data_IF_387451456209
#
_entry.id   IF_387451456209
#
_cell.length_a   1.000
_cell.length_b   1.000
_cell.length_c   1.000
_cell.angle_alpha   90.00
_cell.angle_beta   90.00
_cell.angle_gamma   90.00
#
_symmetry.space_group_name_H-M   'P 1'
#
loop_
_entity.id
_entity.type
_entity.pdbx_description
1 polymer ?
#
# COMPACT_ATOMS: atom_id res chain seq x y z
N UNK A 1 -2.02 4.41 7.05
CA UNK A 1 -1.63 4.76 5.88
C UNK A 1 -2.94 4.31 4.80
N UNK A 2 -3.62 5.31 4.99
CA UNK A 2 -5.12 5.13 4.31
C UNK A 2 -5.11 6.62 3.34
N UNK A 3 -5.75 6.41 2.12
CA UNK A 3 -5.74 7.76 1.25
C UNK A 3 -6.99 7.77 0.61
N UNK A 4 -7.65 9.07 -0.01
CA UNK A 4 -8.90 8.66 -0.81
C UNK A 4 -8.75 8.16 -2.26
N UNK A 5 -7.28 7.97 -2.31
CA UNK A 5 -6.61 7.15 -3.42
C UNK A 5 -7.72 5.47 -3.55
N UNK A 6 -7.24 5.34 -2.26
CA UNK A 6 -7.63 3.75 -1.94
C UNK A 6 -9.33 3.34 -1.79
N UNK A 7 -10.04 4.70 -1.40
CA UNK A 7 -11.31 4.73 -1.39
C UNK A 7 -12.23 4.81 -3.14
N UNK A 8 -11.35 5.03 -3.64
CA UNK A 8 -11.77 5.34 -5.11
C UNK A 8 -12.19 4.47 -5.86
N UNK A 9 -12.32 3.03 -5.50
CA UNK A 9 -13.09 1.85 -5.66
C UNK A 9 -14.89 2.57 -5.60
N UNK A 10 -15.11 2.38 -4.47
CA UNK A 10 -16.43 3.19 -4.14
C UNK A 10 -16.91 4.54 -4.38
N UNK A 11 -15.65 5.50 -4.66
CA UNK A 11 -16.15 6.40 -5.54
C UNK A 11 -16.69 7.02 -6.41
N UNK A 12 -15.83 5.63 -7.72
CA UNK A 12 -16.15 5.93 -8.92
C UNK A 12 -17.66 5.01 -8.99
N UNK A 13 -18.03 3.94 -8.65
CA UNK A 13 -19.36 3.26 -8.26
C UNK A 13 -20.61 4.08 -7.55
N UNK A 14 -20.39 4.87 -6.36
CA UNK A 14 -21.69 5.85 -6.07
C UNK A 14 -21.32 6.48 -7.34
N UNK A 15 -20.26 7.34 -7.78
CA UNK A 15 -20.69 8.39 -8.79
C UNK A 15 -21.06 7.82 -10.17
N UNK A 16 -21.01 6.15 -10.39
CA UNK A 16 -21.81 5.79 -11.96
C UNK A 16 -23.11 5.32 -11.37
N UNK A 17 -23.65 5.66 -9.72
CA UNK A 17 -25.01 5.10 -9.31
C UNK A 17 -25.86 6.18 -9.21
N UNK A 18 -24.78 7.49 -9.82
CA UNK A 18 -25.84 8.52 -9.71
C UNK A 18 -25.45 9.88 -8.56
N UNK A 19 -24.64 9.24 -7.49
CA UNK A 19 -24.38 10.37 -6.38
C UNK A 19 -23.15 11.00 -6.79
N UNK A 20 -23.00 12.23 -5.77
CA UNK A 20 -21.38 13.09 -6.03
C UNK A 20 -20.75 12.36 -4.52
N UNK A 21 -19.99 11.35 -5.14
CA UNK A 21 -18.98 10.65 -3.82
C UNK A 21 -17.76 11.99 -3.88
N UNK A 22 -17.29 12.02 -2.53
CA UNK A 22 -16.27 12.85 -2.47
C UNK A 22 -15.59 11.78 -1.63
N UNK A 23 -14.53 11.53 -1.86
CA UNK A 23 -13.06 10.96 -1.34
C UNK A 23 -12.19 11.74 -1.07
N UNK A 24 -11.97 11.86 0.07
CA UNK A 24 -10.70 12.72 1.00
C UNK A 24 -10.10 12.11 1.76
N UNK A 25 -8.85 12.95 1.84
CA UNK A 25 -7.47 12.93 2.72
C UNK A 25 -7.61 13.44 4.65
N UNK A 26 -8.03 12.59 5.68
CA UNK A 26 -8.49 12.64 6.68
C UNK A 26 -6.74 13.78 7.07
N UNK A 27 -6.70 14.54 7.91
CA UNK A 27 -5.07 15.46 8.35
C UNK A 27 -4.72 14.47 9.15
N UNK A 28 -2.96 14.48 8.23
CA UNK A 28 -2.28 13.19 8.69
C UNK A 28 -2.10 12.36 7.61
N UNK A 29 -3.12 12.42 7.14
CA UNK A 29 -3.51 11.14 6.11
C UNK A 29 -3.45 11.66 4.44
N UNK A 30 -2.45 10.84 3.68
CA UNK A 30 -2.27 10.92 2.01
C UNK A 30 -2.16 12.43 1.91
N UNK A 31 -2.59 14.15 1.40
CA UNK A 31 -1.88 14.79 1.04
C UNK A 31 -2.33 15.76 1.60
N UNK A 32 -3.70 15.69 2.85
CA UNK A 32 -3.81 16.57 3.93
C UNK A 32 -2.60 16.54 4.85
N UNK A 33 -2.35 18.22 5.07
CA UNK A 33 -1.67 18.21 6.16
C UNK A 33 -2.35 18.38 7.43
N UNK A 34 -1.27 18.41 8.98
CA UNK A 34 -1.79 18.60 10.05
C UNK A 34 -1.29 17.06 10.66
N UNK A 35 -1.89 17.18 11.93
CA UNK A 35 -1.42 16.13 12.67
C UNK A 35 -2.78 14.98 13.38
N UNK A 36 -2.75 13.74 12.88
CA UNK A 36 -3.35 13.13 13.26
C UNK A 36 -3.70 12.99 15.30
N UNK A 37 -4.99 13.47 15.78
CA UNK A 37 -4.83 14.16 16.63
C UNK A 37 -6.36 13.26 16.78
N UNK A 38 -7.16 13.10 18.24
CA UNK A 38 -8.02 12.20 18.73
C UNK A 38 -9.11 13.25 18.84
N UNK A 39 -10.60 13.13 18.29
CA UNK A 39 -11.32 14.13 18.28
C UNK A 39 -11.34 15.62 16.85
N UNK A 40 -10.25 15.45 16.92
CA UNK A 40 -9.68 16.44 15.28
C UNK A 40 -10.24 15.73 13.76
N UNK A 41 -10.85 14.60 13.80
CA UNK A 41 -11.09 13.96 12.53
C UNK A 41 -12.45 14.53 12.08
N UNK A 42 -13.58 14.78 13.01
CA UNK A 42 -14.69 15.06 12.55
C UNK A 42 -14.98 16.38 12.54
N UNK A 43 -14.24 17.29 12.30
CA UNK A 43 -13.76 18.91 12.15
C UNK A 43 -13.58 18.65 10.52
N UNK A 44 -12.69 17.79 10.29
CA UNK A 44 -12.48 17.43 8.75
C UNK A 44 -13.65 17.12 8.08
N UNK A 45 -14.65 15.87 8.39
CA UNK A 45 -15.66 15.94 7.97
C UNK A 45 -16.99 17.10 7.77
N UNK A 46 -17.02 18.15 9.12
CA UNK A 46 -17.97 19.09 9.41
C UNK A 46 -17.36 20.02 8.07
N UNK A 47 -15.90 20.43 8.09
CA UNK A 47 -15.63 21.19 7.48
C UNK A 47 -16.23 20.59 5.62
N UNK A 48 -16.01 19.18 5.18
CA UNK A 48 -16.59 18.78 4.01
C UNK A 48 -18.31 19.06 4.09
N UNK A 49 -18.92 18.52 4.57
CA UNK A 49 -20.42 18.85 4.98
C UNK A 49 -20.75 20.92 5.02
N UNK A 50 -19.61 21.30 5.09
CA UNK A 50 -19.70 22.79 5.35
C UNK A 50 -19.25 23.30 3.92
N UNK A 51 -18.35 23.08 3.34
CA UNK A 51 -18.41 23.06 1.90
C UNK A 51 -19.64 22.68 0.92
N UNK A 52 -19.78 21.39 0.86
CA UNK A 52 -21.12 21.07 0.67
C UNK A 52 -22.68 21.91 0.32
N UNK A 53 -22.56 22.33 1.77
CA UNK A 53 -23.90 22.98 2.02
C UNK A 53 -23.75 24.52 1.17
N UNK A 54 -22.46 24.85 0.71
CA UNK A 54 -22.17 26.22 -0.35
C UNK A 54 -22.32 25.71 -1.54
N UNK A 55 -22.58 24.42 -2.22
CA UNK A 55 -22.77 24.24 -3.03
C UNK A 55 -24.40 24.09 -3.99
N UNK A 56 -25.07 24.67 -4.78
CA UNK A 56 -26.74 24.86 -4.82
C UNK A 56 -26.52 23.68 -5.68
N UNK A 57 -26.16 22.73 -6.30
CA UNK A 57 -25.96 21.26 -7.18
C UNK A 57 -26.34 20.23 -6.04
N UNK A 58 -25.94 20.38 -5.00
CA UNK A 58 -25.78 19.29 -4.22
C UNK A 58 -27.29 19.16 -3.22
N UNK A 59 -27.73 18.35 -3.02
CA UNK A 59 -28.85 18.16 -1.60
C UNK A 59 -27.90 17.62 -0.08
N UNK A 60 -27.96 18.59 0.26
CA UNK A 60 -27.22 18.11 1.85
C UNK A 60 -28.14 17.79 2.83
N UNK A 61 -29.39 17.59 2.45
CA UNK A 61 -30.05 16.87 3.56
C UNK A 61 -30.59 15.62 3.38
N UNK A 62 -29.67 14.96 2.45
CA UNK A 62 -29.90 13.36 2.31
C UNK A 62 -28.62 12.93 1.54
N UNK A 63 -27.49 13.03 3.10
CA UNK A 63 -26.32 12.58 2.93
C UNK A 63 -25.93 11.20 3.22
N UNK A 64 -24.99 10.68 2.95
CA UNK A 64 -24.74 9.31 3.66
C UNK A 64 -23.19 9.16 3.43
N UNK A 65 -22.82 8.68 4.59
CA UNK A 65 -21.15 8.57 5.37
C UNK A 65 -20.79 7.11 5.33
N UNK A 66 -19.65 6.69 4.08
CA UNK A 66 -18.73 5.60 4.19
C UNK A 66 -17.45 5.41 4.68
N UNK A 67 -17.32 4.37 5.69
CA UNK A 67 -15.96 4.81 6.48
C UNK A 67 -15.69 3.69 6.55
N UNK A 68 -14.18 3.63 5.87
CA UNK A 68 -13.39 2.19 6.10
C UNK A 68 -12.25 2.00 7.85
N UNK A 69 -12.20 1.15 8.12
CA UNK A 69 -11.27 0.68 9.56
C UNK A 69 -11.16 2.29 10.20
N UNK A 70 -10.31 2.92 10.21
CA UNK A 70 -10.20 4.18 11.40
C UNK A 70 -11.59 5.02 10.57
N UNK A 71 -11.32 5.21 9.64
CA UNK A 71 -12.42 6.10 8.81
C UNK A 71 -14.06 5.76 9.42
N UNK A 72 -14.24 4.75 10.05
CA UNK A 72 -15.79 5.28 10.79
C UNK A 72 -15.80 5.80 11.94
N UNK A 73 -15.02 6.62 12.13
CA UNK A 73 -15.09 7.60 13.24
C UNK A 73 -16.41 8.39 12.99
N UNK A 74 -16.47 8.76 11.53
CA UNK A 74 -17.53 9.67 10.92
C UNK A 74 -18.78 8.88 11.60
N UNK A 75 -19.28 8.34 11.74
CA UNK A 75 -20.25 7.18 12.61
C UNK A 75 -21.24 8.20 13.92
N UNK A 76 -19.99 9.36 14.73
CA UNK A 76 -20.32 10.19 15.77
C UNK A 76 -20.84 11.17 14.89
N UNK A 77 -20.43 11.76 13.73
CA UNK A 77 -21.06 12.91 13.35
C UNK A 77 -22.88 12.34 12.34
N UNK A 78 -22.51 10.93 12.02
CA UNK A 78 -23.74 10.61 11.66
C UNK A 78 -25.00 10.87 12.36
N UNK A 79 -24.38 9.83 13.89
CA UNK A 79 -25.46 9.64 14.85
C UNK A 79 -26.20 11.15 15.44
N UNK A 80 -25.61 12.28 15.49
CA UNK A 80 -25.60 13.54 15.72
C UNK A 80 -26.53 14.60 14.54
N UNK A 81 -26.57 13.83 13.16
CA UNK A 81 -27.27 14.79 12.49
C UNK A 81 -28.31 13.50 11.46
N UNK A 82 -29.56 14.65 11.62
CA UNK A 82 -30.58 13.92 10.91
C UNK A 82 -30.35 13.63 9.07
N UNK A 83 -29.41 14.77 8.26
CA UNK A 83 -29.01 14.84 7.36
C UNK A 83 -28.07 13.25 6.43
N UNK A 84 -28.09 12.55 7.46
CA UNK A 84 -27.40 11.41 6.96
C UNK A 84 -28.25 10.46 6.85
N UNK A 85 -28.62 10.04 5.93
CA UNK A 85 -29.88 8.38 6.14
C UNK A 85 -29.08 7.13 5.50
N UNK A 86 -28.02 7.45 5.59
CA UNK A 86 -27.25 5.67 5.31
C UNK A 86 -25.45 5.82 5.90
N UNK A 87 -25.21 5.39 6.71
CA UNK A 87 -23.96 4.48 6.94
C UNK A 87 -23.56 3.30 6.79
N UNK A 88 -22.51 3.39 6.01
CA UNK A 88 -21.82 2.28 5.45
C UNK A 88 -20.54 2.17 6.51
N UNK A 89 -20.36 1.32 6.98
CA UNK A 89 -19.06 0.90 8.14
C UNK A 89 -18.63 -0.03 7.43
N UNK A 90 -17.16 -0.17 6.42
CA UNK A 90 -16.29 -1.57 6.17
C UNK A 90 -15.07 -1.89 6.50
N UNK A 91 -15.16 -3.14 7.63
CA UNK A 91 -13.81 -3.21 7.91
C UNK A 91 -13.52 -2.37 9.43
N UNK A 92 -15.09 -1.99 10.08
CA UNK A 92 -15.07 -1.45 11.07
C UNK A 92 -16.26 -1.13 12.26
N UNK A 93 -15.75 -0.75 12.94
CA UNK A 93 -16.83 -1.30 14.59
C UNK A 93 -18.03 -0.26 14.26
N UNK A 94 -19.39 -1.06 14.68
CA UNK A 94 -20.26 -0.12 15.21
C UNK A 94 -20.56 -0.13 16.50
N UNK A 95 -20.97 1.36 17.21
CA UNK A 95 -20.49 2.00 18.35
C UNK A 95 -22.21 1.77 18.68
N UNK A 96 -22.48 1.17 19.98
CA UNK A 96 -24.21 1.13 21.06
C UNK A 96 -24.06 2.87 20.60
N UNK A 97 -25.48 3.21 21.08
CA UNK A 97 -26.41 4.27 21.40
C UNK A 97 -26.21 5.33 19.83
N UNK A 98 -26.52 4.44 18.81
CA UNK A 98 -26.48 4.91 17.43
C UNK A 98 -28.13 5.09 17.75
N UNK A 99 -28.80 6.71 17.35
CA UNK A 99 -30.35 6.87 16.83
C UNK A 99 -31.18 5.95 15.71
N UNK A 100 -32.18 5.70 16.32
CA UNK A 100 -32.72 4.69 15.50
C UNK A 100 -33.36 5.47 14.03
N UNK A 101 -33.17 4.80 13.02
CA UNK A 101 -33.96 5.54 11.92
C UNK A 101 -35.29 5.37 12.20
N UNK A 102 -36.24 5.81 11.18
CA UNK A 102 -37.69 5.82 10.75
C UNK A 102 -37.61 6.28 9.89
N UNK A 103 -39.19 6.08 9.16
CA UNK A 103 -39.87 6.72 7.97
C UNK A 103 -39.79 8.49 7.83
N UNK A 104 -39.83 9.42 8.74
CA UNK A 104 -38.97 10.68 9.09
C UNK A 104 -38.41 10.80 9.16
N UNK A 105 -37.23 10.46 9.68
CA UNK A 105 -36.13 10.46 9.74
C UNK A 105 -35.16 8.74 9.83
N UNK A 106 -34.73 9.25 8.37
CA UNK A 106 -34.03 7.87 8.76
C UNK A 106 -32.48 7.29 8.81
N UNK A 107 -32.13 6.06 9.05
CA UNK A 107 -30.65 5.94 9.31
C UNK A 107 -30.69 4.36 8.69
N UNK A 108 -30.44 4.16 7.48
CA UNK A 108 -29.64 2.63 7.38
C UNK A 108 -28.53 2.32 7.84
N UNK A 109 -28.52 1.18 7.95
CA UNK A 109 -26.88 0.91 8.55
C UNK A 109 -26.44 -0.56 7.45
N UNK A 110 -25.28 -0.10 6.42
CA UNK A 110 -24.35 -1.48 7.13
C UNK A 110 -23.09 -1.76 7.04
N UNK A 111 -23.17 -2.85 7.68
CA UNK A 111 -21.59 -2.80 8.10
C UNK A 111 -20.99 -4.12 7.41
N UNK A 112 -20.11 -3.73 6.59
CA UNK A 112 -19.15 -4.83 6.07
C UNK A 112 -18.13 -5.34 5.97
N UNK A 113 -17.76 -6.87 6.08
CA UNK A 113 -16.65 -7.49 6.76
C UNK A 113 -16.26 -8.53 5.80
N UNK A 114 -14.92 -8.86 6.02
CA UNK A 114 -14.24 -10.09 5.61
C UNK A 114 -14.38 -11.28 6.74
N UNK A 115 -14.27 -12.22 5.90
CA UNK A 115 -14.14 -13.69 7.09
C UNK A 115 -13.05 -14.08 7.86
N UNK A 116 -11.96 -13.26 7.22
CA UNK A 116 -10.49 -13.27 7.79
C UNK A 116 -10.44 -11.96 7.90
N UNK A 117 -11.07 -11.28 8.02
CA UNK A 117 -10.69 -9.42 9.04
C UNK A 117 -10.13 -10.43 10.53
N UNK A 118 -8.56 -9.51 11.09
CA UNK A 118 -7.79 -10.40 12.06
C UNK A 118 -7.99 -8.98 13.04
N UNK A 119 -8.83 -8.08 12.48
CA UNK A 119 -8.98 -6.86 13.46
C UNK A 119 -10.37 -6.55 14.28
N UNK A 120 -11.19 -7.05 13.19
CA UNK A 120 -12.81 -7.40 13.86
C UNK A 120 -13.56 -8.40 13.71
N UNK A 121 -14.54 -8.70 14.71
CA UNK A 121 -15.37 -9.79 14.62
C UNK A 121 -16.53 -10.06 14.18
N UNK A 122 -17.11 -11.04 13.54
CA UNK A 122 -18.58 -10.55 13.16
C UNK A 122 -19.44 -10.32 14.52
N UNK A 123 -19.05 -10.83 15.68
CA UNK A 123 -19.62 -10.67 16.97
C UNK A 123 -19.94 -9.56 17.06
N UNK A 124 -18.51 -8.92 17.41
CA UNK A 124 -18.59 -7.40 17.55
C UNK A 124 -19.48 -6.41 16.83
N UNK A 125 -20.12 -6.83 15.49
CA UNK A 125 -20.92 -6.12 14.54
C UNK A 125 -22.30 -6.63 15.15
N UNK A 126 -22.06 -7.49 15.31
CA UNK A 126 -23.80 -8.34 15.75
C UNK A 126 -24.35 -7.36 17.41
N UNK A 127 -23.30 -7.37 18.04
CA UNK A 127 -23.43 -6.67 19.28
C UNK A 127 -24.34 -4.89 19.25
N UNK A 128 -23.15 -4.16 17.91
CA UNK A 128 -23.33 -3.23 17.87
C UNK A 128 -24.94 -2.87 16.67
N UNK A 129 -25.08 -3.74 16.05
CA UNK A 129 -26.54 -4.25 15.32
C UNK A 129 -27.58 -4.63 15.93
N UNK A 130 -27.75 -5.40 17.19
CA UNK A 130 -28.94 -5.33 18.40
C UNK A 130 -28.88 -4.54 19.25
N UNK A 131 -28.00 -3.79 19.80
CA UNK A 131 -28.56 -1.97 20.13
C UNK A 131 -29.12 -1.17 18.88
N UNK A 132 -28.62 -1.28 17.52
CA UNK A 132 -29.60 -0.45 17.08
C UNK A 132 -30.91 -1.34 16.45
N UNK A 133 -31.07 -2.70 16.65
CA UNK A 133 -32.46 -2.89 15.88
C UNK A 133 -33.05 -3.59 17.22
N UNK A 134 -32.85 -3.43 18.54
CA UNK A 134 -33.52 -3.84 19.48
C UNK A 134 -33.52 -5.76 19.24
N UNK A 135 -32.91 -6.36 18.62
CA UNK A 135 -33.10 -7.79 18.22
C UNK A 135 -31.68 -8.05 19.56
N UNK A 136 -31.86 -9.23 20.11
CA UNK A 136 -30.71 -9.87 20.64
C UNK A 136 -29.81 -10.59 19.94
N UNK A 137 -28.27 -9.95 19.89
CA UNK A 137 -27.22 -10.24 19.04
C UNK A 137 -27.20 -12.10 18.70
N UNK A 138 -27.60 -12.62 19.70
CA UNK A 138 -28.16 -14.09 19.40
C UNK A 138 -28.35 -15.13 18.54
N UNK A 139 -29.82 -13.56 17.72
CA UNK A 139 -31.14 -13.75 16.95
C UNK A 139 -30.36 -13.12 15.68
N UNK A 140 -29.48 -12.52 15.67
CA UNK A 140 -28.90 -11.57 14.69
C UNK A 140 -27.71 -12.67 13.43
N UNK A 141 -28.23 -12.67 12.42
CA UNK A 141 -27.63 -13.67 11.54
C UNK A 141 -26.92 -12.62 9.90
N UNK A 142 -25.32 -13.02 9.64
CA UNK A 142 -25.02 -12.12 8.66
C UNK A 142 -25.76 -12.40 7.44
N UNK A 143 -25.23 -11.18 6.50
CA UNK A 143 -26.27 -11.55 4.99
C UNK A 143 -27.61 -11.57 5.03
N UNK A 144 -27.96 -10.97 6.23
CA UNK A 144 -29.68 -10.79 6.47
C UNK A 144 -30.11 -9.70 6.92
N UNK A 145 -31.10 -8.97 6.13
CA UNK A 145 -31.47 -7.80 5.89
C UNK A 145 -32.81 -7.61 7.31
N UNK A 146 -32.55 -6.88 8.04
CA UNK A 146 -33.32 -6.22 8.91
C UNK A 146 -33.47 -5.10 8.71
N UNK A 147 -35.18 -4.51 9.34
CA UNK A 147 -36.17 -3.83 9.14
C UNK A 147 -36.33 -3.82 7.28
N UNK A 148 -36.85 -2.15 7.12
CA UNK A 148 -36.97 -1.88 5.19
C UNK A 148 -36.29 -0.52 5.29
N UNK A 149 -36.06 -0.18 3.59
CA UNK A 149 -35.32 0.72 3.07
C UNK A 149 -36.38 1.97 3.51
N UNK A 150 -37.91 1.32 3.18
CA UNK A 150 -39.16 2.38 3.31
C UNK A 150 -39.22 2.71 4.49
N UNK A 151 -39.43 2.28 5.82
CA UNK A 151 -39.26 2.48 6.92
C UNK A 151 -38.21 3.04 7.72
N UNK A 152 -37.10 3.49 6.69
CA UNK A 152 -35.91 4.17 7.23
C UNK A 152 -34.91 3.73 7.98
N UNK A 153 -35.18 2.09 8.54
CA UNK A 153 -34.11 1.35 9.19
C UNK A 153 -33.90 0.46 9.33
N UNK A 154 -33.64 0.03 7.91
CA UNK A 154 -32.46 -0.70 7.05
C UNK A 154 -31.42 -0.97 7.71
N UNK A 155 -30.92 -2.33 8.11
CA UNK A 155 -29.71 -2.35 8.72
C UNK A 155 -29.34 -4.30 8.01
N UNK A 156 -28.33 -4.11 7.82
CA UNK A 156 -27.09 -5.76 7.53
C UNK A 156 -25.55 -5.43 7.72
N UNK A 157 -25.41 -6.71 8.10
CA UNK A 157 -24.17 -7.53 8.25
C UNK A 157 -23.81 -7.82 7.45
N UNK A 158 -23.03 -7.78 5.88
CA UNK A 158 -22.50 -8.01 4.78
C UNK A 158 -21.29 -8.93 5.65
N UNK A 159 -21.14 -10.22 5.35
CA UNK A 159 -19.81 -11.04 5.36
C UNK A 159 -19.42 -11.71 4.38
N UNK A 160 -18.38 -11.15 3.61
CA UNK A 160 -17.34 -12.07 2.82
C UNK A 160 -16.63 -13.01 2.53
N UNK A 161 -16.99 -13.83 2.24
CA UNK A 161 -16.11 -15.25 2.24
C UNK A 161 -14.33 -15.37 2.02
N UNK A 162 -14.16 -14.61 1.14
CA UNK A 162 -12.68 -14.27 0.58
C UNK A 162 -11.93 -13.37 0.97
N UNK A 163 -12.27 -12.70 1.81
CA UNK A 163 -11.74 -11.54 1.71
C UNK A 163 -11.07 -10.62 3.38
N UNK A 164 -9.85 -10.08 3.37
CA UNK A 164 -9.44 -9.73 4.96
C UNK A 164 -9.73 -8.10 5.16
N UNK A 165 -8.90 -7.66 6.14
CA UNK A 165 -9.26 -6.20 6.35
C UNK A 165 -8.38 -4.93 5.65
N UNK A 166 -7.28 -6.09 4.74
CA UNK A 166 -6.29 -4.57 4.23
C UNK A 166 -7.12 -4.78 2.86
N UNK A 167 -7.42 -5.93 2.24
CA UNK A 167 -7.80 -6.12 0.94
C UNK A 167 -9.24 -5.60 0.36
N UNK A 168 -10.11 -5.89 1.82
CA UNK A 168 -11.73 -5.02 1.43
C UNK A 168 -11.50 -3.87 0.73
N UNK A 169 -10.89 -2.99 0.51
CA UNK A 169 -10.50 -1.43 0.30
C UNK A 169 -10.98 -1.88 -1.18
N UNK A 170 -10.55 -2.88 -2.02
CA UNK A 170 -10.85 -3.04 -3.15
C UNK A 170 -11.06 -4.00 -3.39
N UNK A 171 -11.82 -4.67 -2.46
CA UNK A 171 -13.08 -6.36 -2.69
C UNK A 171 -13.94 -5.77 -3.62
N UNK A 172 -14.18 -6.37 -4.74
CA UNK A 172 -15.12 -5.96 -5.71
C UNK A 172 -16.77 -6.35 -4.81
N UNK A 173 -16.77 -7.11 -4.36
CA UNK A 173 -18.09 -7.24 -3.35
C UNK A 173 -18.51 -6.61 -2.61
N UNK A 174 -17.44 -6.00 -1.96
CA UNK A 174 -17.59 -5.02 -1.06
C UNK A 174 -18.24 -3.45 -1.10
N UNK A 175 -17.45 -2.87 -2.37
CA UNK A 175 -17.83 -1.98 -3.49
C UNK A 175 -18.94 -2.29 -4.15
N UNK A 176 -19.59 -3.09 -4.28
CA UNK A 176 -21.10 -3.52 -5.27
C UNK A 176 -21.89 -3.74 -3.95
N UNK A 177 -22.04 -4.32 -2.80
CA UNK A 177 -23.29 -4.44 -1.57
C UNK A 177 -23.05 -3.09 -0.85
N UNK A 178 -21.72 -2.34 -1.03
CA UNK A 178 -21.83 -0.55 -0.50
C UNK A 178 -22.74 0.22 -1.63
N UNK A 179 -22.45 -0.24 -3.08
CA UNK A 179 -23.71 1.07 -3.87
C UNK A 179 -24.90 0.30 -4.10
N UNK A 180 -25.28 -0.93 -4.05
CA UNK A 180 -26.42 -1.67 -3.80
C UNK A 180 -27.52 -1.12 -2.77
N UNK A 181 -26.46 -0.80 -1.61
CA UNK A 181 -26.92 -0.48 -0.17
C UNK A 181 -27.47 0.74 0.15
N UNK A 182 -26.24 1.76 -0.68
CA UNK A 182 -26.77 3.14 -1.16
C UNK A 182 -27.87 3.38 -1.81
N UNK A 183 -27.85 2.44 -2.87
CA UNK A 183 -28.81 2.78 -4.03
C UNK A 183 -30.42 2.42 -3.27
N UNK A 184 -30.37 1.56 -2.70
CA UNK A 184 -31.75 1.23 -1.95
C UNK A 184 -31.95 2.12 -1.11
N UNK A 185 -30.96 2.74 -0.45
CA UNK A 185 -31.72 3.85 0.38
C UNK A 185 -31.81 5.48 -0.20
N UNK A 186 -31.85 6.09 -1.29
CA UNK A 186 -32.06 6.60 -2.01
C UNK A 186 -32.57 5.94 -3.32
N UNK A 187 -33.66 5.25 -3.31
CA UNK A 187 -34.32 4.61 -4.92
C UNK A 187 -35.10 6.11 -5.43
N UNK A 188 -35.04 6.73 -5.40
CA UNK A 188 -35.72 8.19 -6.43
C UNK A 188 -33.90 8.41 -6.93
N UNK A 189 -32.92 8.10 -6.57
CA UNK A 189 -31.36 8.43 -7.56
C UNK A 189 -30.82 7.56 -8.55
N UNK A 190 -30.88 8.18 -10.09
CA UNK A 190 -30.83 7.31 -11.23
C UNK A 190 -30.02 7.18 -11.17
N UNK A 191 -29.33 5.56 -12.31
CA UNK A 191 -28.01 5.55 -12.00
C UNK A 191 -27.24 6.25 -13.38
N UNK A 192 -25.81 7.01 -13.23
CA UNK A 192 -25.46 7.50 -14.79
C UNK A 192 -25.04 6.62 -15.49
N UNK A 193 -24.58 5.32 -14.86
CA UNK A 193 -24.16 4.09 -15.53
C UNK A 193 -24.71 2.95 -14.91
N UNK A 194 -25.27 1.83 -15.65
CA UNK A 194 -25.92 0.75 -15.03
C UNK A 194 -24.63 -0.61 -15.10
N UNK A 195 -23.55 -0.56 -15.90
CA UNK A 195 -22.83 -0.87 -15.57
C UNK A 195 -21.25 -0.66 -14.15
N UNK A 196 -20.69 -1.78 -13.78
CA UNK A 196 -20.42 -2.30 -12.77
C UNK A 196 -18.48 -2.14 -12.71
N UNK A 197 -18.27 -0.89 -12.68
CA UNK A 197 -16.47 -0.92 -13.64
C UNK A 197 -15.47 -1.44 -12.27
N UNK A 198 -15.53 -1.84 -11.50
CA UNK A 198 -14.87 -1.98 -10.74
C UNK A 198 -13.70 -3.39 -10.74
N UNK A 199 -14.43 -4.52 -11.56
CA UNK A 199 -13.57 -5.43 -12.62
C UNK A 199 -12.87 -4.99 -13.63
N UNK A 200 -13.34 -4.14 -14.50
CA UNK A 200 -12.34 -3.23 -15.58
C UNK A 200 -11.52 -2.65 -14.71
N UNK A 201 -11.50 -1.98 -13.94
CA UNK A 201 -10.85 -1.18 -13.45
C UNK A 201 -9.60 -1.93 -12.87
N UNK A 202 -9.32 -3.32 -12.39
CA UNK A 202 -8.25 -3.78 -12.26
C UNK A 202 -7.76 -4.69 -13.44
N UNK A 203 -8.21 -4.98 -14.69
CA UNK A 203 -7.65 -5.22 -16.01
C UNK A 203 -7.10 -4.04 -16.55
N UNK A 204 -7.63 -2.83 -16.66
CA UNK A 204 -6.75 -1.92 -16.76
C UNK A 204 -5.55 -1.37 -15.79
N UNK A 205 -5.57 -1.51 -14.97
CA UNK A 205 -4.29 -1.45 -13.94
C UNK A 205 -3.17 -2.37 -14.31
N UNK A 206 -3.80 -3.80 -14.32
CA UNK A 206 -2.98 -4.38 -14.82
C UNK A 206 -2.12 -4.24 -16.34
N UNK A 207 -2.95 -3.61 -17.63
CA UNK A 207 -2.64 -3.22 -18.50
C UNK A 207 -1.51 -2.06 -18.38
N UNK A 208 -2.21 -1.33 -17.39
CA UNK A 208 -0.84 0.06 -17.35
C UNK A 208 0.27 -0.61 -16.67
N UNK A 209 -0.10 -1.45 -15.62
CA UNK A 209 1.83 -2.01 -15.26
C UNK A 209 2.01 -2.46 -16.15
N UNK A 210 1.60 -3.74 -16.65
CA UNK A 210 2.83 -4.74 -17.34
C UNK A 210 2.97 -3.71 -19.39
N UNK A 211 1.97 -2.85 -19.79
CA UNK A 211 2.36 -2.05 -20.71
C UNK A 211 3.50 -1.24 -20.32
N UNK A 212 3.11 -0.13 -19.23
CA UNK A 212 4.25 1.00 -18.81
C UNK A 212 5.30 0.05 -18.19
N UNK A 213 5.58 -1.26 -17.91
CA UNK A 213 6.84 -1.70 -17.52
C UNK A 213 7.72 -2.38 -18.40
N UNK A 214 6.79 -2.87 -19.70
CA UNK A 214 7.68 -3.40 -20.98
C UNK A 214 7.87 -1.92 -21.85
N UNK A 215 7.09 -0.97 -21.53
CA UNK A 215 7.66 0.22 -22.26
C UNK A 215 9.16 0.88 -21.43
N UNK A 216 9.31 0.87 -20.07
CA UNK A 216 10.27 1.06 -19.62
C UNK A 216 11.20 0.15 -19.72
N UNK A 217 11.04 -1.01 -19.94
CA UNK A 217 12.51 -2.03 -20.20
C UNK A 217 12.84 -1.52 -21.53
N UNK A 218 11.60 -1.10 -22.35
CA UNK A 218 12.16 -1.16 -23.92
C UNK A 218 13.05 0.24 -24.15
N UNK A 219 12.46 1.49 -23.74
CA UNK A 219 13.79 2.38 -23.26
C UNK A 219 14.56 2.70 -22.94
N UNK A 220 15.34 1.25 -21.84
CA UNK A 220 16.66 1.96 -21.27
C UNK A 220 17.85 1.43 -22.13
N UNK A 221 17.55 0.62 -23.14
CA UNK A 221 18.93 0.10 -24.24
C UNK A 221 18.99 1.78 -24.92
N UNK A 222 18.49 2.15 -25.59
CA UNK A 222 18.42 3.43 -26.43
C UNK A 222 18.58 4.62 -25.20
N UNK A 223 17.94 4.72 -24.11
CA UNK A 223 18.57 6.01 -23.21
C UNK A 223 20.03 5.86 -22.84
N UNK A 224 19.95 4.55 -22.18
CA UNK A 224 21.71 4.37 -22.04
C UNK A 224 22.74 4.61 -23.19
N UNK A 225 22.29 4.20 -24.51
CA UNK A 225 23.31 4.33 -25.73
C UNK A 225 23.28 6.19 -26.00
N UNK A 226 22.19 6.78 -25.38
CA UNK A 226 22.16 8.00 -25.81
C UNK A 226 22.98 8.50 -24.87
N UNK A 227 22.91 8.20 -23.46
CA UNK A 227 23.91 9.23 -22.55
C UNK A 227 24.91 8.96 -22.27
N UNK A 228 25.15 7.38 -22.30
CA UNK A 228 26.48 6.64 -22.15
C UNK A 228 27.53 7.15 -23.72
N UNK A 229 28.68 7.47 -23.42
CA UNK A 229 29.29 7.29 -24.74
C UNK A 229 29.70 5.92 -24.65
N UNK A 230 29.71 5.43 -25.55
CA UNK A 230 29.71 3.86 -27.08
C UNK A 230 31.47 3.69 -26.62
N UNK A 231 32.48 4.45 -26.04
CA UNK A 231 33.92 3.97 -26.34
C UNK A 231 34.63 3.71 -24.75
N UNK A 232 33.75 3.26 -23.60
CA UNK A 232 34.71 2.71 -22.89
C UNK A 232 33.94 1.83 -22.06
N UNK A 233 34.49 0.08 -22.94
CA UNK A 233 34.23 -0.89 -22.05
C UNK A 233 34.90 -1.32 -20.84
N UNK A 234 34.22 -0.21 -19.93
CA UNK A 234 35.28 -0.69 -18.58
C UNK A 234 34.88 -2.21 -18.67
N UNK A 235 35.62 -2.93 -18.44
CA UNK A 235 34.91 -4.38 -18.05
C UNK A 235 33.95 -4.88 -17.31
N UNK A 236 33.57 -5.23 -17.15
CA UNK A 236 31.97 -5.72 -15.92
C UNK A 236 32.71 -6.05 -15.04
N UNK A 237 31.91 -5.09 -14.13
CA UNK A 237 31.92 -5.08 -12.62
C UNK A 237 32.17 -6.43 -12.01
N UNK A 238 33.78 -6.68 -12.19
CA UNK A 238 33.79 -8.16 -11.45
C UNK A 238 34.50 -7.92 -9.88
N UNK A 239 34.00 -8.41 -8.87
CA UNK A 239 34.34 -8.54 -7.76
C UNK A 239 35.17 -10.04 -7.52
N UNK A 240 36.40 -10.69 -8.06
CA UNK A 240 37.35 -11.96 -7.86
C UNK A 240 37.18 -12.38 -6.15
N UNK A 241 35.61 -12.43 -5.52
CA UNK A 241 36.09 -12.84 -4.13
C UNK A 241 35.57 -14.47 -3.89
N UNK A 242 36.06 -15.44 -4.60
CA UNK A 242 36.42 -16.95 -5.10
C UNK A 242 35.89 -17.83 -5.44
N UNK A 243 36.34 -18.56 -6.06
CA UNK A 243 35.93 -20.05 -6.64
C UNK A 243 34.89 -20.88 -6.26
N UNK A 244 34.11 -20.20 -4.85
CA UNK A 244 33.11 -20.72 -4.45
C UNK A 244 31.85 -20.97 -5.80
N UNK A 245 31.05 -22.08 -5.55
CA UNK A 245 29.81 -22.34 -6.35
C UNK A 245 28.92 -20.88 -6.14
N UNK A 246 28.06 -20.82 -7.14
CA UNK A 246 27.25 -19.54 -7.16
C UNK A 246 26.15 -19.96 -6.16
N UNK A 247 25.62 -21.11 -5.87
CA UNK A 247 24.14 -21.90 -5.06
C UNK A 247 25.34 -21.34 -3.62
N UNK A 248 26.30 -21.95 -3.43
CA UNK A 248 26.97 -21.71 -1.99
C UNK A 248 27.23 -20.22 -1.76
N UNK A 249 27.29 -19.40 -2.55
CA UNK A 249 27.16 -17.86 -2.14
C UNK A 249 26.07 -17.26 -2.01
N UNK A 250 24.64 -17.81 -2.95
CA UNK A 250 23.48 -17.03 -2.73
C UNK A 250 22.97 -18.19 -1.39
N UNK A 251 23.32 -19.33 -0.79
CA UNK A 251 22.95 -20.24 0.29
C UNK A 251 23.71 -19.11 1.10
N UNK A 252 24.86 -18.81 1.01
CA UNK A 252 25.72 -17.47 2.45
C UNK A 252 24.88 -16.74 2.70
N UNK A 253 24.81 -16.09 0.89
CA UNK A 253 23.77 -14.76 0.93
C UNK A 253 22.30 -14.50 1.92
N UNK A 254 21.74 -15.90 1.48
CA UNK A 254 20.31 -15.70 2.45
C UNK A 254 20.94 -16.19 4.20
N UNK A 255 21.39 -16.90 4.58
CA UNK A 255 22.16 -17.37 5.95
C UNK A 255 22.12 -15.97 6.94
N UNK A 256 23.66 -15.33 6.11
CA UNK A 256 23.57 -13.72 6.42
C UNK A 256 22.57 -12.78 6.19
N UNK A 257 21.74 -12.60 5.85
CA UNK A 257 20.71 -12.28 5.67
C UNK A 257 19.67 -12.56 6.88
N UNK A 258 19.28 -13.41 6.88
CA UNK A 258 18.18 -13.61 8.14
C UNK A 258 19.10 -13.32 9.44
N UNK A 259 20.22 -14.36 9.23
CA UNK A 259 20.87 -13.86 10.96
C UNK A 259 21.39 -13.08 11.56
N UNK A 260 22.21 -12.32 10.73
CA UNK A 260 22.36 -10.48 10.80
C UNK A 260 21.59 -9.33 10.53
N UNK A 261 20.52 -9.90 9.48
CA UNK A 261 19.82 -8.91 9.30
C UNK A 261 19.03 -8.21 10.43
N UNK A 262 18.62 -8.65 11.37
CA UNK A 262 17.67 -8.77 12.79
C UNK A 262 18.70 -7.74 13.00
N UNK A 263 20.09 -7.49 13.27
CA UNK A 263 21.18 -6.35 14.26
C UNK A 263 20.92 -5.19 13.18
N UNK A 264 21.10 -5.56 11.88
CA UNK A 264 20.62 -4.40 10.69
C UNK A 264 19.56 -3.49 11.16
N UNK A 265 18.26 -4.36 11.03
CA UNK A 265 16.94 -3.96 11.73
C UNK A 265 17.18 -3.11 12.92
N UNK A 266 17.67 -3.29 13.85
CA UNK A 266 17.34 -2.76 15.11
C UNK A 266 19.19 -1.68 14.93
N UNK A 267 19.69 -1.73 14.31
CA UNK A 267 20.62 -0.03 14.32
C UNK A 267 19.75 0.67 13.57
N UNK A 268 18.69 0.52 12.70
CA UNK A 268 17.76 0.95 12.05
C UNK A 268 16.79 1.94 12.91
N UNK A 269 16.39 1.19 13.41
CA UNK A 269 14.94 1.88 14.99
C UNK A 269 15.18 3.45 15.09
N UNK A 270 16.28 3.83 15.17
CA UNK A 270 16.42 5.18 15.58
C UNK A 270 16.11 6.23 14.66
N UNK A 271 16.56 5.51 13.06
CA UNK A 271 16.32 6.32 12.19
C UNK A 271 14.27 6.14 11.94
N UNK A 272 14.12 5.35 11.98
CA UNK A 272 12.80 5.07 11.82
C UNK A 272 11.62 5.92 12.81
N UNK A 273 12.30 6.32 13.99
CA UNK A 273 10.96 6.70 14.75
C UNK A 273 11.51 8.05 14.85
N UNK A 274 12.63 9.23 14.32
CA UNK A 274 12.18 10.41 14.01
C UNK A 274 12.15 10.37 12.47
N UNK A 275 11.70 9.48 11.68
CA UNK A 275 11.14 9.71 10.51
C UNK A 275 9.80 10.05 10.50
N UNK A 276 8.78 10.62 9.51
CA UNK A 276 7.39 11.11 9.07
C UNK A 276 6.68 10.12 8.58
N UNK A 277 7.60 9.07 8.01
CA UNK A 277 7.23 8.00 7.42
C UNK A 277 7.54 6.25 7.47
N UNK A 278 6.33 6.40 8.44
CA UNK A 278 6.55 5.09 9.09
C UNK A 278 6.46 3.90 8.72
N UNK A 279 6.08 3.50 7.23
CA UNK A 279 5.89 2.43 6.65
C UNK A 279 6.90 2.33 5.47
N UNK A 280 7.15 3.64 5.18
CA UNK A 280 8.58 3.55 4.17
C UNK A 280 9.57 3.23 4.99
N UNK A 281 9.88 3.64 6.14
CA UNK A 281 11.03 3.71 7.47
C UNK A 281 11.19 2.00 7.79
N UNK A 282 9.94 1.31 7.82
CA UNK A 282 9.82 -0.01 8.04
C UNK A 282 10.29 -0.97 7.06
N UNK A 283 9.78 -0.87 5.81
CA UNK A 283 10.45 -1.12 4.11
C UNK A 283 11.86 -0.91 4.58
N UNK A 284 11.91 0.18 4.40
CA UNK A 284 13.98 0.38 4.64
C UNK A 284 14.47 -0.19 5.70
N UNK A 285 13.80 -0.89 6.56
CA UNK A 285 14.59 -1.46 7.61
C UNK A 285 14.72 -2.66 7.36
N UNK A 286 14.11 -3.37 7.01
CA UNK A 286 13.70 -4.65 6.93
C UNK A 286 14.97 -4.76 5.72
N UNK A 287 14.62 -3.99 4.22
CA UNK A 287 15.97 -4.11 3.03
C UNK A 287 17.34 -3.38 3.90
N UNK A 288 17.44 -2.43 4.75
CA UNK A 288 18.86 -2.34 5.35
C UNK A 288 19.36 -3.40 6.44
N UNK A 289 18.53 -4.56 7.58
CA UNK A 289 19.31 -5.55 7.83
C UNK A 289 19.29 -6.60 6.19
N UNK A 290 19.10 -6.63 5.40
CA UNK A 290 19.70 -7.42 4.79
C UNK A 290 20.67 -6.75 3.74
N UNK A 291 20.73 -5.52 3.73
CA UNK A 291 21.95 -5.31 3.18
C UNK A 291 23.17 -5.18 4.31
N UNK A 292 22.86 -5.23 5.81
CA UNK A 292 23.76 -5.24 6.18
C UNK A 292 24.59 -6.45 6.88
N UNK A 293 23.53 -7.62 6.57
CA UNK A 293 24.01 -9.24 6.46
C UNK A 293 24.83 -9.55 5.26
N UNK A 294 24.82 -8.92 3.89
CA UNK A 294 25.43 -8.66 2.82
C UNK A 294 26.67 -8.10 2.84
N UNK A 295 26.61 -7.07 3.66
CA UNK A 295 27.94 -6.05 3.55
C UNK A 295 28.96 -7.15 4.86
N UNK A 296 28.52 -7.57 5.82
CA UNK A 296 29.44 -8.62 6.68
C UNK A 296 30.03 -9.96 5.58
N UNK A 297 28.72 -10.48 4.88
CA UNK A 297 29.56 -11.55 3.98
C UNK A 297 30.32 -11.14 3.05
N UNK A 298 30.43 -10.07 2.30
CA UNK A 298 31.59 -9.16 1.04
C UNK A 298 32.80 -8.89 2.36
N UNK A 299 32.76 -8.46 3.80
CA UNK A 299 33.79 -7.99 4.20
C UNK A 299 34.37 -9.45 4.78
N UNK A 300 33.50 -10.31 4.85
CA UNK A 300 34.31 -12.14 5.26
C UNK A 300 34.71 -12.10 3.98
N UNK A 301 34.41 -12.35 2.48
CA UNK A 301 34.96 -12.99 1.87
C UNK A 301 35.77 -12.22 1.10
N UNK A 302 35.90 -10.86 1.09
CA UNK A 302 36.90 -10.18 1.54
C UNK A 302 38.34 -10.10 1.78
N UNK A 303 38.45 -10.72 3.39
CA UNK A 303 39.17 -10.72 4.43
C UNK A 303 39.98 -11.86 3.99
N UNK A 304 39.17 -12.93 3.66
CA UNK A 304 39.98 -14.45 2.79
C UNK A 304 40.68 -13.87 1.65
N UNK A 305 40.68 -12.92 0.94
CA UNK A 305 41.66 -13.03 -0.36
C UNK A 305 42.48 -11.39 0.21
N UNK A 306 42.71 -10.95 1.60
CA UNK A 306 43.16 -9.83 1.94
C UNK A 306 42.63 -8.35 1.06
N UNK A 307 41.60 -8.72 0.99
CA UNK A 307 40.65 -7.28 -0.12
C UNK A 307 40.09 -6.14 0.84
N UNK A 308 40.22 -5.26 1.27
CA UNK A 308 39.45 -4.00 2.59
C UNK A 308 38.08 -4.12 2.30
N UNK A 309 37.33 -4.14 2.86
CA UNK A 309 35.42 -4.06 2.38
C UNK A 309 35.93 -2.60 1.65
N UNK A 310 36.76 -1.32 2.34
CA UNK A 310 36.44 -0.28 1.33
C UNK A 310 36.61 -0.25 -0.30
N UNK A 311 37.68 -1.17 -0.20
CA UNK A 311 38.01 -1.39 -1.66
C UNK A 311 36.90 -1.81 -2.40
N UNK A 312 36.33 -3.19 -2.36
CA UNK A 312 34.78 -3.62 -2.55
C UNK A 312 33.90 -2.37 -3.03
N UNK A 313 33.85 -1.84 -2.27
CA UNK A 313 32.43 -0.92 -1.97
C UNK A 313 33.12 0.55 -2.86
N UNK A 314 34.22 0.79 -2.92
CA UNK A 314 34.62 1.78 -3.78
C UNK A 314 34.79 1.34 -5.32
N UNK A 315 35.00 0.16 -5.42
CA UNK A 315 34.96 -0.17 -6.72
C UNK A 315 33.57 -0.16 -7.72
N UNK A 316 33.04 0.22 -7.48
CA UNK A 316 31.78 0.62 -8.36
C UNK A 316 31.73 2.00 -8.46
N UNK A 317 32.68 2.57 -8.12
CA UNK A 317 33.43 4.24 -8.89
C UNK A 317 34.28 4.56 -9.16
N UNK A 318 35.26 3.22 -9.64
CA UNK A 318 36.44 3.47 -10.56
C UNK A 318 35.70 3.04 -11.91
N UNK A 319 35.26 4.96 -11.86
CA UNK A 319 35.00 4.99 -13.26
C UNK A 319 35.47 6.80 -13.75
N UNK A 320 35.35 7.35 -14.96
CA UNK A 320 36.22 9.02 -15.12
C UNK A 320 34.63 9.43 -14.69
N UNK A 321 35.30 10.79 -13.77
CA UNK A 321 34.27 11.57 -12.92
C UNK A 321 33.00 11.91 -14.29
N UNK A 322 33.02 11.85 -14.79
CA UNK A 322 32.17 12.27 -16.33
C UNK A 322 30.90 11.29 -16.69
N UNK A 323 31.55 10.05 -16.98
CA UNK A 323 31.00 8.82 -16.90
C UNK A 323 30.20 8.65 -15.07
N UNK A 324 30.65 9.00 -14.56
CA UNK A 324 29.77 8.97 -13.25
C UNK A 324 28.64 9.48 -13.23
N UNK A 325 29.15 10.88 -13.72
CA UNK A 325 27.82 11.46 -13.72
C UNK A 325 26.43 11.42 -15.01
N UNK A 326 27.16 10.74 -15.94
CA UNK A 326 26.27 10.40 -17.01
C UNK A 326 25.16 9.20 -16.46
N UNK A 327 26.08 8.30 -15.70
CA UNK A 327 25.18 7.21 -14.97
C UNK A 327 24.20 7.53 -14.38
N UNK A 328 24.72 8.55 -12.94
CA UNK A 328 23.66 8.92 -11.97
C UNK A 328 22.46 9.64 -12.92
N UNK A 329 23.08 10.78 -13.92
CA UNK A 329 21.56 11.21 -14.79
C UNK A 329 21.27 10.40 -15.24
N UNK A 330 21.14 9.17 -16.25
CA UNK A 330 20.89 7.85 -16.44
C UNK A 330 20.14 7.50 -15.39
N UNK A 331 20.32 7.06 -14.07
CA UNK A 331 19.42 6.26 -13.11
C UNK A 331 18.32 7.30 -12.65
N UNK A 332 18.79 8.19 -12.27
CA UNK A 332 17.99 9.66 -11.99
C UNK A 332 16.72 9.29 -13.26
N UNK A 333 16.43 9.60 -14.56
CA UNK A 333 15.52 9.79 -15.57
C UNK A 333 14.64 8.36 -15.76
N UNK A 334 15.38 7.12 -15.48
CA UNK A 334 15.01 6.35 -15.53
C UNK A 334 14.18 6.08 -14.24
N UNK A 335 14.55 6.50 -12.94
CA UNK A 335 13.83 6.24 -11.65
C UNK A 335 12.66 7.35 -12.13
N UNK A 336 12.96 8.40 -12.71
CA UNK A 336 11.68 9.55 -13.06
C UNK A 336 10.17 8.61 -13.50
N UNK A 337 11.14 7.71 -14.93
CA UNK A 337 10.15 7.67 -15.72
C UNK A 337 9.07 6.39 -14.88
N UNK A 338 9.80 5.33 -14.30
CA UNK A 338 9.24 4.45 -13.72
C UNK A 338 8.40 4.94 -12.51
N UNK A 339 8.91 6.02 -11.39
CA UNK A 339 7.94 6.28 -10.85
C UNK A 339 6.61 6.96 -11.58
N UNK A 340 6.65 7.90 -12.29
CA UNK A 340 5.63 8.17 -13.24
C UNK A 340 5.04 7.15 -13.64
N UNK A 341 5.20 5.87 -14.20
CA UNK A 341 4.49 4.50 -14.72
C UNK A 341 4.23 4.55 -13.49
N UNK A 342 4.50 4.31 -12.73
CA UNK A 342 3.79 3.13 -10.97
C UNK A 342 2.74 4.56 -10.76
N UNK A 343 3.20 5.74 -10.44
CA UNK A 343 2.32 7.18 -10.08
C UNK A 343 1.16 6.98 -10.61
N UNK A 344 1.06 7.15 -12.13
CA UNK A 344 -0.27 6.96 -13.16
C UNK A 344 -1.21 6.18 -13.24
N UNK A 345 -0.37 5.27 -13.19
CA UNK A 345 -0.97 3.31 -12.62
C UNK A 345 -1.71 3.44 -11.39
N UNK A 346 -0.83 2.68 -10.56
CA UNK A 346 -1.46 2.28 -9.30
C UNK A 346 -1.59 3.63 -8.53
N UNK A 347 -0.38 4.75 -8.45
CA UNK A 347 -0.63 5.80 -7.19
C UNK A 347 -2.01 6.50 -7.56
N UNK A 348 -2.63 7.42 -8.58
CA UNK A 348 -3.58 7.59 -8.52
C UNK A 348 -5.11 6.97 -8.52
N UNK A 349 -4.58 5.75 -8.62
CA UNK A 349 -5.93 4.93 -8.55
C UNK A 349 -6.02 3.62 -7.53
N UNK A 350 -5.33 3.93 -6.96
CA UNK A 350 -5.25 2.55 -5.72
C UNK A 350 -4.50 2.87 -4.61
N UNK A 351 -3.55 3.35 -4.25
CA UNK A 351 -2.83 3.84 -3.26
C UNK A 351 -2.12 4.85 -3.05
N UNK A 352 -2.45 6.07 -3.54
CA UNK A 352 -1.87 7.38 -3.30
C UNK A 352 -0.75 7.48 -2.62
N UNK A 353 -0.09 7.87 -4.01
CA UNK A 353 1.91 7.69 -3.68
C UNK A 353 2.44 9.28 -3.28
N UNK A 354 1.73 9.99 -3.42
CA UNK A 354 2.31 11.48 -3.28
C UNK A 354 2.22 11.83 -1.90
N UNK A 355 3.51 12.25 -0.74
CA UNK A 355 2.92 12.74 0.66
C UNK A 355 2.66 13.98 0.74
N UNK A 356 2.41 14.07 2.04
CA UNK A 356 1.81 15.70 2.38
C UNK A 356 2.80 16.70 2.21
N UNK A 357 2.94 17.92 1.70
CA UNK A 357 3.60 19.07 1.49
C UNK A 357 5.17 18.84 3.07
N UNK A 358 4.57 18.52 3.66
CA UNK A 358 5.12 18.50 5.74
C UNK A 358 5.87 17.34 4.91
N UNK A 359 5.98 16.44 4.43
CA UNK A 359 6.42 14.82 4.50
C UNK A 359 7.59 15.19 3.12
N UNK A 360 7.58 15.77 2.44
CA UNK A 360 8.29 16.05 1.25
C UNK A 360 9.90 15.91 1.61
N UNK A 361 9.86 17.00 2.34
CA UNK A 361 11.48 17.03 2.97
C UNK A 361 11.93 15.73 3.00
N UNK A 362 11.45 14.68 3.20
CA UNK A 362 12.10 13.35 3.77
C UNK A 362 12.35 12.55 2.62
N UNK A 363 11.43 13.24 1.63
CA UNK A 363 11.77 11.48 0.32
C UNK A 363 13.09 12.00 0.06
N UNK A 364 13.94 12.89 -0.29
CA UNK A 364 15.57 12.59 -0.48
C UNK A 364 16.15 12.24 0.83
N UNK A 365 15.95 12.06 1.49
CA UNK A 365 16.68 11.04 2.65
C UNK A 365 16.54 9.57 2.92
N UNK A 366 15.37 9.14 2.54
CA UNK A 366 15.00 7.75 1.99
C UNK A 366 15.75 7.48 0.76
N UNK A 367 15.42 8.42 -0.29
CA UNK A 367 16.11 8.30 -1.48
C UNK A 367 18.00 7.65 -1.21
N UNK A 368 18.38 8.65 -0.52
CA UNK A 368 19.95 8.63 0.01
C UNK A 368 19.91 7.08 0.30
N UNK A 369 19.15 6.63 1.71
CA UNK A 369 19.24 5.65 2.66
C UNK A 369 19.03 4.52 1.58
N UNK A 370 18.24 4.51 0.63
CA UNK A 370 18.02 3.24 -0.32
C UNK A 370 18.72 3.15 -1.40
N UNK A 371 19.46 4.29 -2.08
CA UNK A 371 20.21 3.98 -2.65
C UNK A 371 22.03 3.63 -2.01
N UNK A 372 22.31 3.64 -0.79
CA UNK A 372 23.40 2.78 -0.07
C UNK A 372 22.69 1.46 0.33
N UNK A 373 21.54 1.02 0.65
CA UNK A 373 21.10 -0.39 0.75
C UNK A 373 21.24 -1.17 -0.79
N UNK A 374 20.99 -0.54 -1.39
CA UNK A 374 20.57 -1.47 -3.03
C UNK A 374 22.21 -1.44 -3.48
N UNK A 375 23.09 -0.42 -2.82
CA UNK A 375 24.57 -0.42 -3.67
C UNK A 375 24.98 -1.74 -3.16
N UNK A 376 24.98 -1.78 -1.86
CA UNK A 376 25.75 -3.16 -0.83
C UNK A 376 25.06 -4.10 -1.62
N UNK A 377 23.41 -4.55 -1.61
CA UNK A 377 22.74 -5.67 -2.23
C UNK A 377 23.39 -5.84 -3.95
N UNK A 378 23.15 -4.34 -4.54
CA UNK A 378 23.96 -4.74 -6.05
C UNK A 378 25.24 -4.88 -6.07
N UNK A 379 26.13 -4.70 -5.41
CA UNK A 379 27.68 -5.12 -4.89
C UNK A 379 27.47 -6.93 -5.22
N UNK A 380 26.93 -7.85 -4.60
CA UNK A 380 26.88 -8.96 -4.42
C UNK A 380 26.54 -9.03 -5.61
N UNK A 381 25.38 -8.88 -6.36
CA UNK A 381 24.49 -9.32 -7.03
C UNK A 381 25.23 -9.17 -8.87
N UNK A 382 25.69 -8.19 -8.83
CA UNK A 382 26.02 -7.83 -10.20
C UNK A 382 28.11 -7.90 -9.97
N UNK A 383 28.73 -7.52 -8.86
CA UNK A 383 29.98 -7.95 -8.30
C UNK A 383 30.30 -9.23 -8.22
N UNK A 384 29.55 -10.14 -7.86
CA UNK A 384 29.98 -11.91 -7.25
C UNK A 384 28.91 -13.17 -8.22
N UNK A 385 27.67 -12.62 -8.22
CA UNK A 385 26.89 -13.89 -8.44
C UNK A 385 26.78 -13.52 -10.19
N UNK A 386 26.33 -12.77 -10.45
CA UNK A 386 26.50 -12.59 -12.33
C UNK A 386 27.56 -12.98 -13.04
N UNK A 387 28.66 -12.53 -12.73
CA UNK A 387 30.07 -12.60 -12.75
C UNK A 387 30.16 -14.34 -13.36
N UNK A 388 29.76 -15.23 -12.58
CA UNK A 388 29.46 -16.71 -12.10
C UNK A 388 28.48 -16.99 -13.77
N UNK A 389 27.85 -16.07 -13.88
CA UNK A 389 26.98 -16.91 -15.10
C UNK A 389 27.24 -16.64 -16.61
N UNK A 390 26.85 -17.60 -17.26
CA UNK A 390 27.10 -16.97 -18.98
C UNK A 390 26.63 -16.03 -19.48
N UNK A 391 26.88 -14.92 -20.78
CA UNK A 391 26.54 -14.21 -21.25
C UNK A 391 25.15 -14.38 -22.21
N UNK A 392 24.51 -14.20 -22.08
CA UNK A 392 23.11 -13.84 -22.62
C UNK A 392 21.71 -14.00 -21.51
N UNK A 393 20.57 -14.00 -22.69
CA UNK A 393 19.25 -14.14 -21.83
C UNK A 393 18.89 -15.41 -21.03
N UNK A 394 19.30 -16.66 -21.18
CA UNK A 394 18.91 -16.95 -20.05
C UNK A 394 19.64 -17.21 -19.01
N UNK A 395 20.84 -17.33 -19.08
CA UNK A 395 21.71 -17.12 -17.92
C UNK A 395 21.01 -15.34 -17.12
N UNK A 396 20.76 -14.73 -17.67
CA UNK A 396 20.25 -13.26 -17.03
C UNK A 396 19.16 -13.73 -15.86
N UNK A 397 18.01 -14.33 -17.17
CA UNK A 397 16.58 -14.72 -15.84
C UNK A 397 17.56 -15.35 -14.76
N UNK A 398 18.17 -16.19 -15.18
CA UNK A 398 18.15 -17.52 -13.65
C UNK A 398 18.89 -16.46 -12.39
N UNK A 399 19.90 -15.55 -13.46
CA UNK A 399 20.88 -14.93 -12.16
C UNK A 399 19.68 -13.77 -11.11
N UNK A 400 18.70 -12.91 -12.47
CA UNK A 400 17.40 -12.03 -12.07
C UNK A 400 16.65 -13.11 -10.88
N UNK A 401 16.07 -14.18 -11.29
CA UNK A 401 15.34 -14.67 -10.22
C UNK A 401 16.27 -15.60 -9.10
N UNK A 402 17.65 -16.09 -8.76
CA UNK A 402 17.95 -16.34 -7.75
C UNK A 402 18.39 -14.76 -6.74
N UNK A 403 18.45 -13.78 -7.44
CA UNK A 403 18.24 -12.42 -6.97
C UNK A 403 17.12 -12.05 -5.91
N UNK A 404 15.87 -11.77 -7.00
CA UNK A 404 14.77 -12.03 -6.30
C UNK A 404 14.83 -12.83 -5.09
N UNK A 405 14.23 -14.22 -5.37
CA UNK A 405 14.73 -15.38 -4.38
C UNK A 405 15.58 -14.55 -3.13
N UNK A 406 16.44 -14.47 -3.29
CA UNK A 406 17.56 -13.90 -2.31
C UNK A 406 16.95 -12.61 -1.58
N UNK A 407 16.40 -11.54 -2.06
CA UNK A 407 15.44 -10.33 -1.73
C UNK A 407 14.29 -11.12 -0.91
N UNK A 408 13.24 -11.63 -1.61
CA UNK A 408 12.18 -12.00 -1.03
C UNK A 408 11.81 -12.83 -0.20
N UNK A 409 12.87 -14.25 0.13
CA UNK A 409 13.37 -14.72 1.13
C UNK A 409 12.98 -14.04 2.46
N UNK A 410 14.32 -13.35 2.40
CA UNK A 410 14.37 -12.45 3.65
C UNK A 410 13.33 -11.81 4.08
N UNK A 411 12.67 -11.04 2.98
CA UNK A 411 11.44 -10.10 3.46
C UNK A 411 10.42 -11.35 3.98
N UNK A 412 9.83 -12.09 3.06
CA UNK A 412 8.92 -12.97 3.87
C UNK A 412 9.40 -13.44 5.13
N UNK A 413 10.57 -14.32 5.28
CA UNK A 413 10.52 -14.54 7.12
C UNK A 413 10.69 -14.06 7.58
N UNK A 414 10.71 -12.44 7.83
CA UNK A 414 10.61 -11.98 8.62
C UNK A 414 9.63 -10.92 8.83
N UNK A 415 8.59 -11.05 8.02
CA UNK A 415 7.37 -10.91 8.00
C UNK A 415 6.31 -12.01 8.60
N UNK A 416 6.89 -13.20 8.42
CA UNK A 416 6.46 -13.95 8.91
C UNK A 416 6.40 -14.58 10.30
N UNK A 417 8.06 -14.16 10.45
CA UNK A 417 8.52 -14.01 12.30
C UNK A 417 7.36 -12.92 12.76
N UNK A 418 7.60 -11.82 12.25
CA UNK A 418 6.84 -10.77 13.36
C UNK A 418 5.29 -10.83 13.21
N UNK A 419 4.07 -12.02 12.07
CA UNK A 419 3.06 -12.12 12.41
C UNK A 419 3.20 -13.57 12.98
N UNK A 420 3.72 -14.19 13.63
CA UNK A 420 3.67 -15.33 14.52
C UNK A 420 4.07 -15.07 15.71
N UNK A 421 4.82 -13.42 15.78
CA UNK A 421 4.91 -12.96 17.15
C UNK A 421 3.95 -12.25 17.63
N UNK A 422 3.33 -11.76 16.59
CA UNK A 422 2.27 -10.58 16.97
C UNK A 422 0.44 -11.68 17.12
N UNK A 423 0.82 -12.64 16.61
CA UNK A 423 -0.53 -13.64 16.35
C UNK A 423 -1.72 -12.97 15.52
N UNK A 424 -1.05 -12.07 14.73
CA UNK A 424 -1.79 -11.55 13.45
C UNK A 424 -1.11 -11.93 12.22
N UNK A 425 -2.03 -11.97 11.19
CA UNK A 425 -1.19 -11.81 10.04
C UNK A 425 -1.44 -10.51 9.31
N UNK A 426 -1.81 -9.68 9.88
CA UNK A 426 -2.17 -8.27 9.30
C UNK A 426 -1.16 -7.78 8.46
N UNK A 427 0.06 -7.51 9.43
CA UNK A 427 1.31 -7.26 8.55
C UNK A 427 1.86 -8.22 7.25
N UNK A 428 2.05 -9.31 7.42
CA UNK A 428 1.78 -10.27 5.90
C UNK A 428 1.06 -10.13 4.74
N UNK A 429 -0.37 -10.07 5.18
CA UNK A 429 -1.16 -9.22 4.22
C UNK A 429 -1.32 -7.86 3.07
N UNK A 430 -0.15 -7.32 4.50
CA UNK A 430 -0.32 -5.35 4.05
C UNK A 430 1.13 -5.48 3.51
N UNK A 431 1.85 -6.01 3.17
CA UNK A 431 3.16 -6.39 2.84
C UNK A 431 4.07 -6.85 1.72
N UNK A 432 2.92 -7.82 1.30
CA UNK A 432 3.06 -8.93 -0.10
C UNK A 432 2.09 -7.77 -0.88
#
# INVERSE_FOLDING_TARGET
>A
MSNKEMLKGYAVEFAAAGFVAVPFDFRGHGQSSGEHQRGSLLNDIDAIVSYLNNRPDIDTSNLAYLGFSMGGVGLELVNESTDFKCFIGAGTRLSKNIRKGNSTNPLNILMILGRFDEVITPNELKEGLSDYTGIPAANLDVNKLYGSFKEGNAAKIYLDDLTNHVLGDWDPDFIMEAREFLASTFPDVRPVDENYIVNTRLLILSLQLFGGFGLFVLIIDPLAKLILKSGEENGVFITELGDESIGRIGGKAIVYSLVLGILGIFIFIPILLVSFLATAGFVSALLFGQAFGILVLLWRMGKKKNIRLRDILKKSFKTSRDNLIRQFLLGALLAIILSLIIYVSGGLNYIGMIPSLMKIPWVPLFFIINFIIFLIIGLLFHGVLQNKFDEGFKPLVKASFMFFVILFLHMTTYLFIISLAMGSFFYFGSSL
#
